data_IF_008132249914
#
_entry.id   IF_008132249914
#
_cell.length_a   1.000
_cell.length_b   1.000
_cell.length_c   1.000
_cell.angle_alpha   90.00
_cell.angle_beta   90.00
_cell.angle_gamma   90.00
#
_symmetry.space_group_name_H-M   'P 1'
#
loop_
_entity.id
_entity.type
_entity.pdbx_description
1 polymer ?
#
# COMPACT_ATOMS: atom_id res chain seq x y z
N UNK A 1 7.31 9.23 10.48
CA UNK A 1 7.70 9.12 8.67
C UNK A 1 6.08 8.81 8.89
N UNK A 2 5.32 9.17 7.16
CA UNK A 2 4.21 8.91 7.08
C UNK A 2 4.16 8.76 5.82
N UNK A 3 3.34 7.84 5.18
CA UNK A 3 3.02 7.15 4.12
C UNK A 3 1.43 6.99 3.65
N UNK A 4 1.18 7.69 2.61
CA UNK A 4 0.06 7.42 2.08
C UNK A 4 -0.34 6.25 0.69
N UNK A 5 -1.54 5.33 1.43
CA UNK A 5 -1.61 4.53 0.48
C UNK A 5 -2.76 4.79 -0.22
N UNK A 6 -3.13 4.40 -1.24
CA UNK A 6 -3.80 4.67 -2.45
C UNK A 6 -4.10 3.04 -2.87
N UNK A 7 -5.21 2.92 -3.37
CA UNK A 7 -5.94 1.35 -3.71
C UNK A 7 -6.79 1.93 -5.23
N UNK A 8 -6.48 0.81 -6.13
CA UNK A 8 -7.03 1.35 -6.91
C UNK A 8 -7.64 -0.46 -7.72
N UNK A 9 -8.41 -0.32 -8.54
CA UNK A 9 -9.58 -1.45 -9.31
C UNK A 9 -10.33 -1.68 -7.84
N UNK A 10 -10.35 -3.40 -7.89
CA UNK A 10 -11.05 -4.33 -6.80
C UNK A 10 -10.49 -4.21 -5.50
N UNK A 11 -9.26 -3.32 -5.14
CA UNK A 11 -8.62 -3.26 -3.89
C UNK A 11 -9.56 -2.15 -3.15
N UNK A 12 -10.41 -2.65 -2.16
CA UNK A 12 -11.05 -2.28 -0.90
C UNK A 12 -9.58 -1.69 0.07
N UNK A 13 -10.11 -0.41 -0.09
CA UNK A 13 -9.23 0.13 1.94
C UNK A 13 -9.37 -0.12 3.11
N UNK A 14 -10.63 -0.42 3.25
CA UNK A 14 -11.22 -1.24 4.03
C UNK A 14 -10.85 -2.74 4.16
N UNK A 15 -10.69 -3.41 3.48
CA UNK A 15 -9.96 -5.02 3.48
C UNK A 15 -8.92 -4.36 3.21
N UNK A 16 -8.40 -3.80 3.24
CA UNK A 16 -6.45 -3.51 3.36
C UNK A 16 -6.16 -3.02 4.68
N UNK A 17 -7.01 -2.22 4.89
CA UNK A 17 -6.73 -1.91 6.70
C UNK A 17 -6.81 -3.15 8.09
N UNK A 18 -8.24 -3.57 7.27
CA UNK A 18 -8.65 -4.87 8.19
C UNK A 18 -7.43 -5.77 8.03
N UNK A 19 -6.73 -6.00 6.94
CA UNK A 19 -5.77 -7.10 6.67
C UNK A 19 -4.58 -6.26 7.68
N UNK A 20 -4.36 -5.01 7.76
CA UNK A 20 -2.87 -4.87 7.79
C UNK A 20 -3.42 -4.86 9.95
N UNK A 21 -4.24 -4.51 9.74
CA UNK A 21 -4.79 -4.85 11.68
C UNK A 21 -4.22 -6.36 11.77
N UNK A 22 -4.06 -7.10 10.71
CA UNK A 22 -3.75 -8.37 11.54
C UNK A 22 -2.24 -8.92 11.86
N UNK A 23 -1.75 -8.16 11.10
CA UNK A 23 -0.59 -8.19 10.79
C UNK A 23 0.43 -7.29 12.19
N UNK A 24 1.39 -8.14 13.00
CA UNK A 24 1.99 -7.86 14.02
C UNK A 24 2.68 -6.86 14.05
N UNK A 25 3.69 -6.24 13.03
CA UNK A 25 4.60 -5.52 12.56
C UNK A 25 3.28 -3.79 12.45
N UNK A 26 2.53 -3.82 11.85
CA UNK A 26 1.23 -2.84 11.53
C UNK A 26 1.12 -2.61 12.97
N UNK A 27 0.88 -2.72 14.29
CA UNK A 27 0.89 -2.62 15.38
C UNK A 27 2.04 -1.39 15.91
N UNK A 28 2.82 -1.12 15.52
CA UNK A 28 3.87 0.00 15.35
C UNK A 28 3.36 1.20 14.56
N UNK A 29 2.21 0.94 13.78
CA UNK A 29 1.53 1.69 12.68
C UNK A 29 0.11 2.55 13.36
N UNK A 30 0.00 3.79 13.37
CA UNK A 30 -1.17 4.45 13.12
C UNK A 30 -1.81 4.58 11.82
N UNK A 31 -3.05 4.06 11.81
CA UNK A 31 -3.84 3.88 10.41
C UNK A 31 -4.88 4.82 10.64
N UNK A 32 -4.66 6.09 9.76
CA UNK A 32 -6.40 6.88 9.61
C UNK A 32 -6.87 6.44 8.28
N UNK A 33 -7.96 6.86 7.98
CA UNK A 33 -8.44 6.75 6.53
C UNK A 33 -8.94 7.95 5.88
N UNK A 34 -9.02 8.62 4.91
CA UNK A 34 -9.55 9.71 4.19
C UNK A 34 -10.47 9.32 2.79
N UNK A 35 -11.13 10.12 3.20
CA UNK A 35 -11.78 10.05 0.96
C UNK A 35 -11.17 10.16 -0.07
N UNK A 36 -10.96 9.68 -0.63
CA UNK A 36 -10.26 10.21 -1.70
C UNK A 36 -10.78 11.13 -2.29
N UNK A 37 -10.17 12.16 -3.25
CA UNK A 37 -11.16 13.09 -3.73
C UNK A 37 -11.48 12.98 -5.21
N UNK A 38 -12.41 12.96 -5.31
CA UNK A 38 -13.26 12.97 -6.89
C UNK A 38 -12.34 12.65 -8.11
N UNK A 39 -11.26 13.65 -8.42
CA UNK A 39 -10.63 14.16 -9.45
C UNK A 39 -9.26 13.23 -9.12
N UNK A 40 -8.75 12.27 -8.11
CA UNK A 40 -7.71 11.65 -7.93
C UNK A 40 -8.09 9.97 -8.53
N UNK A 41 -7.69 9.62 -9.60
CA UNK A 41 -7.72 8.26 -10.02
C UNK A 41 -8.52 7.12 -8.89
N UNK A 42 -9.10 6.39 -9.36
CA UNK A 42 -9.58 5.70 -8.10
C UNK A 42 -9.95 5.88 -6.98
N UNK A 43 -11.38 6.67 -7.05
CA UNK A 43 -12.07 7.16 -6.29
C UNK A 43 -12.51 6.30 -5.06
N UNK A 44 -11.28 5.73 -4.25
CA UNK A 44 -11.73 4.96 -3.31
C UNK A 44 -10.70 5.66 -2.23
N UNK A 45 -10.66 5.10 -0.75
CA UNK A 45 -10.43 5.44 0.31
C UNK A 45 -9.29 5.82 0.27
N UNK A 46 -8.52 6.35 0.99
CA UNK A 46 -7.21 6.93 1.25
C UNK A 46 -6.49 6.80 2.69
N UNK A 47 -5.42 5.41 2.86
CA UNK A 47 -5.33 4.73 3.64
C UNK A 47 -3.67 6.01 4.28
N UNK A 48 -3.88 6.50 5.31
CA UNK A 48 -2.64 6.89 5.70
C UNK A 48 -2.01 6.14 6.92
N UNK A 49 -0.53 6.26 6.89
CA UNK A 49 -0.03 5.18 7.85
C UNK A 49 1.23 6.07 8.53
N UNK A 50 0.93 6.34 10.00
CA UNK A 50 2.17 6.83 10.31
C UNK A 50 2.79 6.17 11.12
N UNK A 51 4.39 6.11 11.39
CA UNK A 51 5.01 4.77 12.17
C UNK A 51 6.52 5.92 12.62
N UNK A 52 6.79 5.52 13.66
CA UNK A 52 8.19 6.08 13.95
C UNK A 52 9.32 5.84 13.72
N UNK A 53 9.38 4.24 12.99
CA UNK A 53 10.41 3.46 12.59
C UNK A 53 10.50 3.00 11.30
N UNK A 54 12.08 2.44 10.83
CA UNK A 54 11.91 1.62 9.62
C UNK A 54 11.59 0.61 9.59
N UNK A 55 11.59 -0.25 10.50
CA UNK A 55 11.19 -1.44 10.55
C UNK A 55 9.62 -1.83 10.20
N UNK A 56 8.89 -1.06 10.62
CA UNK A 56 7.49 -0.59 10.45
C UNK A 56 6.97 -0.25 8.81
N UNK A 57 7.89 0.61 8.56
CA UNK A 57 7.91 0.46 7.01
C UNK A 57 8.03 -1.10 6.23
N UNK A 58 8.95 -1.56 6.41
CA UNK A 58 9.28 -2.80 6.13
C UNK A 58 7.88 -4.01 5.82
N UNK A 59 7.51 -3.70 7.43
CA UNK A 59 6.20 -4.71 7.57
C UNK A 59 5.06 -4.53 6.58
N UNK A 60 4.87 -3.04 6.50
CA UNK A 60 3.65 -2.73 5.78
C UNK A 60 3.70 -2.87 4.02
N UNK A 61 4.66 -2.84 4.15
CA UNK A 61 5.24 -2.71 2.37
C UNK A 61 5.06 -4.26 2.04
N UNK A 62 5.69 -5.32 3.13
CA UNK A 62 5.47 -6.72 3.18
C UNK A 62 4.06 -7.12 3.12
N UNK A 63 3.40 -6.30 4.16
CA UNK A 63 1.59 -6.53 4.46
C UNK A 63 0.50 -6.23 3.38
N UNK A 64 1.09 -5.10 2.41
CA UNK A 64 0.38 -4.82 1.28
C UNK A 64 0.77 -5.76 -0.45
N UNK A 65 1.92 -6.17 -0.13
CA UNK A 65 2.22 -6.97 -1.09
C UNK A 65 1.79 -8.51 -0.82
N UNK A 66 1.61 -8.93 0.51
CA UNK A 66 0.27 -9.95 0.81
C UNK A 66 -0.95 -10.18 0.40
N UNK A 67 -1.51 -9.15 0.44
CA UNK A 67 -2.56 -8.60 0.18
C UNK A 67 -2.85 -8.56 -1.00
N UNK A 68 -2.04 -8.13 -1.51
CA UNK A 68 -2.36 -8.08 -3.49
C UNK A 68 -2.36 -9.05 -3.99
N UNK A 69 -0.91 -9.85 -3.34
CA UNK A 69 -0.76 -11.50 -3.95
C UNK A 69 -2.39 -12.31 -3.95
N UNK A 70 -2.77 -12.04 -2.48
CA UNK A 70 -3.67 -12.93 -1.97
C UNK A 70 -4.97 -12.48 -3.13
N UNK A 71 -5.18 -11.23 -3.36
CA UNK A 71 -6.08 -11.18 -4.28
C UNK A 71 -5.89 -11.53 -5.57
N UNK A 72 -4.98 -11.44 -5.95
CA UNK A 72 -4.49 -11.62 -7.02
C UNK A 72 -5.21 -13.41 -7.31
N UNK A 73 -4.78 -14.30 -6.24
CA UNK A 73 -4.50 -15.54 -6.44
C UNK A 73 -6.38 -16.38 -6.31
N UNK A 74 -6.97 -15.26 -5.54
CA UNK A 74 -8.29 -15.47 -5.45
C UNK A 74 -9.02 -15.06 -7.14
N UNK A 75 -8.56 -14.41 -7.65
CA UNK A 75 -9.10 -13.95 -8.82
C UNK A 75 -8.81 -14.81 -10.25
N UNK A 76 -7.58 -15.22 -9.69
CA UNK A 76 -7.02 -16.74 -10.78
C UNK A 76 -8.00 -18.17 -10.48
N UNK A 77 -8.90 -18.17 -9.44
CA UNK A 77 -9.74 -19.25 -9.51
C UNK A 77 -11.18 -18.81 -10.11
N UNK A 78 -11.09 -20.33 -10.87
CA UNK A 78 -12.38 -20.05 -11.86
C UNK A 78 -13.49 -19.41 -11.94
N UNK A 79 -14.42 -18.33 -12.92
CA UNK A 79 -15.37 -17.64 -12.31
C UNK A 79 -16.46 -18.25 -12.69
N UNK A 80 -17.65 -18.09 -11.43
CA UNK A 80 -18.97 -18.85 -12.04
C UNK A 80 -19.43 -17.56 -12.96
N UNK A 81 -18.72 -16.42 -13.42
CA UNK A 81 -19.52 -15.25 -13.69
C UNK A 81 -18.49 -14.24 -14.35
N UNK A 82 -18.77 -14.04 -15.78
CA UNK A 82 -18.00 -13.01 -16.72
C UNK A 82 -17.37 -12.47 -16.56
N UNK A 83 -15.81 -12.56 -16.90
CA UNK A 83 -14.61 -11.46 -16.58
C UNK A 83 -14.92 -9.87 -17.11
N UNK A 84 -15.47 -9.11 -16.35
CA UNK A 84 -14.77 -7.60 -16.48
C UNK A 84 -13.67 -7.97 -16.99
N UNK A 85 -13.23 -6.82 -17.52
CA UNK A 85 -11.65 -6.11 -17.74
C UNK A 85 -11.69 -5.35 -16.78
N UNK A 86 -10.99 -5.86 -15.73
CA UNK A 86 -10.50 -5.59 -14.35
C UNK A 86 -8.94 -4.72 -14.82
N UNK A 87 -9.20 -3.71 -14.14
CA UNK A 87 -7.86 -2.68 -14.05
C UNK A 87 -6.88 -3.31 -13.25
N UNK A 88 -5.84 -3.34 -13.56
CA UNK A 88 -4.42 -4.01 -12.71
C UNK A 88 -4.67 -3.88 -11.60
N UNK A 89 -4.62 -4.90 -10.28
CA UNK A 89 -4.95 -4.59 -8.97
C UNK A 89 -3.84 -4.36 -8.55
N UNK A 90 -3.25 -2.93 -7.97
CA UNK A 90 -2.19 -2.13 -7.78
C UNK A 90 -2.50 -1.32 -6.29
N UNK A 91 -1.67 -1.36 -5.00
CA UNK A 91 -1.41 -0.31 -4.22
C UNK A 91 0.19 0.83 -4.87
N UNK A 92 -0.28 1.80 -4.08
CA UNK A 92 0.39 2.61 -4.73
C UNK A 92 0.85 3.24 -2.83
N UNK A 93 2.46 3.39 -2.88
CA UNK A 93 2.66 4.27 -2.02
C UNK A 93 3.32 5.55 -2.03
N UNK A 94 3.03 6.23 -0.95
CA UNK A 94 3.86 7.52 -0.91
C UNK A 94 4.51 8.25 -0.12
N UNK A 95 5.39 8.89 -0.13
CA UNK A 95 6.29 8.83 1.08
C UNK A 95 7.76 9.71 1.13
N UNK A 96 7.35 11.23 1.70
CA UNK A 96 8.25 12.30 1.26
C UNK A 96 8.53 12.54 0.39
N UNK A 97 7.92 12.39 -1.21
CA UNK A 97 7.87 12.82 -2.53
C UNK A 97 8.13 11.48 -3.08
N UNK A 98 8.68 10.30 -2.92
CA UNK A 98 8.65 9.45 -3.33
C UNK A 98 7.07 8.69 -3.99
N UNK A 99 6.89 7.71 -4.73
CA UNK A 99 5.57 6.77 -5.44
C UNK A 99 5.93 5.54 -5.30
N UNK A 100 5.58 4.75 -5.14
CA UNK A 100 5.89 3.37 -5.42
C UNK A 100 4.66 2.94 -5.69
N UNK A 101 4.45 1.45 -6.51
CA UNK A 101 3.28 0.90 -6.93
C UNK A 101 4.09 -0.62 -6.73
N UNK A 102 3.18 -0.90 -5.59
CA UNK A 102 3.26 -2.67 -5.07
C UNK A 102 2.37 -3.39 -5.96
N UNK A 103 2.75 -4.08 -6.76
CA UNK A 103 2.22 -4.82 -7.64
C UNK A 103 1.85 -6.71 -7.12
N UNK A 104 3.05 -6.95 -6.28
CA UNK A 104 3.19 -8.77 -5.90
C UNK A 104 4.27 -8.73 -4.92
N UNK A 105 4.02 -9.70 -4.97
CA UNK A 105 5.12 -10.02 -3.29
C UNK A 105 6.38 -10.76 -3.65
N UNK A 106 6.83 -10.11 -4.74
CA UNK A 106 8.48 -10.41 -5.36
C UNK A 106 9.48 -9.36 -4.14
N UNK A 107 10.31 -10.66 -3.65
CA UNK A 107 10.96 -10.23 -2.08
C UNK A 107 11.87 -8.77 -3.03
N UNK A 108 12.67 -8.70 -4.48
CA UNK A 108 13.51 -8.06 -5.09
C UNK A 108 12.50 -6.29 -5.12
N UNK A 109 11.75 -6.35 -5.46
CA UNK A 109 10.52 -5.65 -5.77
C UNK A 109 10.53 -4.94 -4.39
N UNK A 110 9.92 -5.68 -3.52
CA UNK A 110 9.50 -5.07 -1.72
C UNK A 110 10.55 -4.22 -1.17
N UNK A 111 11.98 -4.83 -1.33
CA UNK A 111 13.63 -4.34 -0.82
C UNK A 111 13.25 -2.88 -1.53
N UNK A 112 13.74 -3.01 -2.86
CA UNK A 112 13.52 -1.76 -3.89
C UNK A 112 12.40 -0.38 -3.51
N UNK A 113 11.46 -1.13 -2.98
CA UNK A 113 10.30 -0.04 -2.75
C UNK A 113 10.39 0.58 -1.21
N UNK A 114 11.21 -0.64 -0.44
CA UNK A 114 11.00 -0.07 1.07
C UNK A 114 12.71 0.75 1.00
N UNK A 115 13.83 0.80 0.43
CA UNK A 115 14.49 1.58 0.32
C UNK A 115 14.37 2.88 -0.31
N UNK A 116 13.85 2.83 -1.72
CA UNK A 116 13.07 4.13 -2.14
C UNK A 116 12.19 4.94 -1.40
N UNK A 117 11.28 4.50 -0.63
CA UNK A 117 10.49 5.35 0.54
C UNK A 117 11.68 5.52 1.57
N UNK A 118 12.49 4.77 1.99
CA UNK A 118 13.06 5.25 3.12
C UNK A 118 14.11 6.88 2.80
N UNK A 119 14.97 6.34 1.76
CA UNK A 119 15.81 7.58 1.10
C UNK A 119 14.78 8.57 1.05
N UNK A 120 13.59 8.48 0.30
CA UNK A 120 12.58 10.34 0.33
C UNK A 120 12.35 10.87 1.81
N UNK A 121 12.58 9.92 2.78
CA UNK A 121 11.62 10.20 3.87
C UNK A 121 12.70 10.86 4.48
N UNK A 122 13.95 10.08 4.45
CA UNK A 122 15.11 10.66 4.98
C UNK A 122 15.37 12.47 4.18
N UNK A 123 15.52 12.58 2.88
CA UNK A 123 15.64 13.38 2.19
C UNK A 123 14.89 14.61 2.75
N UNK A 124 13.20 14.78 2.71
CA UNK A 124 12.37 15.21 3.40
C UNK A 124 12.85 15.66 4.57
N UNK A 125 13.18 15.41 5.77
CA UNK A 125 13.74 15.64 6.90
C UNK A 125 15.17 16.43 7.10
N UNK A 126 15.62 16.45 5.44
CA UNK A 126 16.73 17.39 5.51
C UNK A 126 16.47 18.85 5.00
N UNK A 127 15.93 18.39 4.16
CA UNK A 127 15.25 19.99 3.61
C UNK A 127 14.74 20.88 4.05
N UNK A 128 13.77 20.38 5.81
CA UNK A 128 13.06 21.33 6.20
C UNK A 128 13.62 21.47 7.45
N UNK A 129 15.48 21.02 7.63
CA UNK A 129 15.91 22.04 9.04
C UNK A 129 16.58 22.92 8.77
#
# INVERSE_FOLDING_TARGET
MQVVIRTSGDVDGRGLMAWLAMDPVAREVTFSVAPGAAHEMGAGEIIQAVFDNVIALGGLVTGVAAYVETRRARRAAPPAASPRPSEALEVRLECGGATEVVRGNDPAEIARIVEALRRAAEQTREDGS
#
